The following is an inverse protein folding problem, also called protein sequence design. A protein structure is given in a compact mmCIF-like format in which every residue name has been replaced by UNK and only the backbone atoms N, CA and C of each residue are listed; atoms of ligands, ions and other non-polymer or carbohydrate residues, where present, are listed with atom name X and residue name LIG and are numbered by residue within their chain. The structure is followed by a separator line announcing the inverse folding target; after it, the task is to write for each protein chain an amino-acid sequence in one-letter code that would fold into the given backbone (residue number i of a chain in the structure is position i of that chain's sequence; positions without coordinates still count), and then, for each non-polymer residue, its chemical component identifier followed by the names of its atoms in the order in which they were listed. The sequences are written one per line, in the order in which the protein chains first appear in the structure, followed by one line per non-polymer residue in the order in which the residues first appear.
data_IF_752777655399
#
_entry.id   IF_752777655399
#
_cell.length_a   1.000
_cell.length_b   1.000
_cell.length_c   1.000
_cell.angle_alpha   90.00
_cell.angle_beta   90.00
_cell.angle_gamma   90.00
#
_symmetry.space_group_name_H-M   'P 1'
#
loop_
_entity.id
_entity.type
_entity.pdbx_description
1 polymer ?
#
# COMPACT_ATOMS: atom_id res chain seq x y z
N UNK A 1 7.05 4.12 22.36
CA UNK A 1 6.54 3.19 21.10
C UNK A 1 4.94 4.13 21.25
N UNK A 2 4.58 4.64 19.53
CA UNK A 2 3.48 5.35 19.26
C UNK A 2 2.18 4.83 19.53
N UNK A 3 1.86 3.14 19.30
CA UNK A 3 0.75 2.95 19.91
C UNK A 3 0.81 2.43 21.70
N UNK A 4 1.12 2.77 22.65
CA UNK A 4 1.57 2.73 23.75
C UNK A 4 1.35 3.80 24.05
N UNK A 5 1.45 5.07 23.77
CA UNK A 5 1.36 6.42 24.01
C UNK A 5 0.24 6.80 23.85
N UNK A 6 -0.71 6.36 22.29
CA UNK A 6 -2.03 6.58 22.36
C UNK A 6 -2.78 5.92 22.97
N UNK A 7 -2.57 4.43 23.29
CA UNK A 7 -3.43 2.99 24.55
C UNK A 7 -3.42 4.41 25.71
N UNK A 8 -2.24 4.89 26.22
CA UNK A 8 -2.74 5.62 27.50
C UNK A 8 -3.11 6.92 27.42
N UNK A 9 -2.70 7.67 26.42
CA UNK A 9 -3.60 9.02 26.23
C UNK A 9 -5.18 8.45 26.14
N UNK A 10 -5.75 7.68 25.48
CA UNK A 10 -7.01 6.92 25.24
C UNK A 10 -7.78 6.46 26.89
N UNK A 11 -7.00 6.17 27.62
CA UNK A 11 -7.45 5.55 28.68
C UNK A 11 -7.31 6.98 30.05
N UNK A 12 -6.75 7.45 29.60
CA UNK A 12 -6.67 9.04 30.27
C UNK A 12 -8.02 9.24 30.06
N UNK A 13 -8.50 9.23 28.65
CA UNK A 13 -9.73 10.50 28.40
C UNK A 13 -10.99 9.50 28.41
N UNK A 14 -11.07 8.13 28.52
CA UNK A 14 -12.13 7.11 28.90
C UNK A 14 -12.20 6.92 29.94
N UNK A 15 -11.42 7.33 30.76
CA UNK A 15 -11.71 7.43 32.59
C UNK A 15 -13.18 8.56 32.99
N UNK A 16 -13.94 7.80 33.37
CA UNK A 16 -14.90 8.52 34.08
C UNK A 16 -14.42 9.02 35.86
N UNK A 17 -15.20 9.72 36.41
CA UNK A 17 -14.84 10.03 37.79
C UNK A 17 -14.98 9.55 38.86
N UNK A 18 -15.70 8.25 38.61
CA UNK A 18 -15.88 7.07 39.09
C UNK A 18 -14.57 5.94 38.78
N UNK A 19 -14.04 5.75 38.33
CA UNK A 19 -12.88 4.94 37.99
C UNK A 19 -12.85 4.18 36.48
N UNK A 20 -14.17 4.14 36.23
CA UNK A 20 -14.59 3.49 35.14
C UNK A 20 -14.14 3.46 33.55
N UNK A 21 -13.38 2.72 32.87
CA UNK A 21 -13.30 2.95 31.43
C UNK A 21 -14.18 2.86 30.47
N UNK A 22 -14.69 3.85 29.69
CA UNK A 22 -15.56 3.87 28.89
C UNK A 22 -15.48 4.12 27.47
N UNK A 23 -14.96 3.24 26.83
CA UNK A 23 -14.68 3.15 25.28
C UNK A 23 -15.85 3.14 24.20
N UNK A 24 -16.51 3.71 24.45
CA UNK A 24 -17.82 3.57 23.17
C UNK A 24 -17.61 4.70 21.46
N UNK A 25 -16.39 4.95 21.52
CA UNK A 25 -16.33 6.07 20.36
C UNK A 25 -15.43 5.69 19.73
N UNK A 26 -15.48 5.71 18.05
CA UNK A 26 -14.93 4.96 17.20
C UNK A 26 -12.84 4.63 17.27
N UNK A 27 -12.81 5.99 18.16
CA UNK A 27 -11.76 6.16 18.51
C UNK A 27 -11.06 5.08 19.17
N UNK A 28 -11.70 4.57 20.26
CA UNK A 28 -11.22 3.49 20.76
C UNK A 28 -10.63 2.25 20.03
N UNK A 29 -11.09 1.47 18.84
CA UNK A 29 -10.86 0.77 18.08
C UNK A 29 -10.29 1.01 16.43
N UNK A 30 -9.00 1.41 16.83
CA UNK A 30 -8.26 2.05 15.63
C UNK A 30 -7.17 0.95 14.97
N UNK A 31 -6.70 1.63 14.27
CA UNK A 31 -5.35 0.32 13.48
C UNK A 31 -4.48 1.79 13.42
N UNK A 32 -3.39 1.39 13.75
CA UNK A 32 -1.92 1.91 13.87
C UNK A 32 -1.10 1.50 11.92
N UNK A 33 -1.49 2.64 10.91
CA UNK A 33 -0.93 2.44 9.63
C UNK A 33 -0.31 3.20 9.29
N UNK A 34 0.15 3.04 8.49
CA UNK A 34 1.14 4.20 7.55
C UNK A 34 0.36 4.13 6.46
N UNK A 35 0.02 5.88 6.14
CA UNK A 35 -0.82 6.68 4.96
C UNK A 35 0.10 7.34 4.46
N UNK A 36 0.32 7.11 3.54
CA UNK A 36 1.75 7.90 2.60
C UNK A 36 2.84 8.08 3.16
N UNK A 37 3.42 8.81 3.94
CA UNK A 37 4.19 9.14 4.86
C UNK A 37 4.42 9.02 6.14
N UNK A 38 3.02 8.92 6.91
CA UNK A 38 2.54 9.30 8.12
C UNK A 38 2.19 8.34 8.92
N UNK A 39 2.81 7.52 10.08
CA UNK A 39 1.90 6.91 10.95
C UNK A 39 0.87 7.55 11.74
N UNK A 40 -0.43 6.89 11.30
CA UNK A 40 -2.26 7.61 11.41
C UNK A 40 -2.98 6.18 12.34
N UNK A 41 -3.73 6.97 13.38
CA UNK A 41 -5.02 5.80 13.51
C UNK A 41 -5.81 5.83 13.39
N UNK A 42 -6.11 4.94 12.46
CA UNK A 42 -7.79 4.81 11.92
C UNK A 42 -8.60 4.24 12.35
N UNK A 43 -9.67 4.51 12.78
CA UNK A 43 -10.95 4.05 13.26
C UNK A 43 -11.34 2.56 12.10
N UNK A 44 -11.48 1.51 12.49
CA UNK A 44 -12.10 0.09 12.17
C UNK A 44 -12.87 -0.01 11.25
N UNK A 45 -14.19 1.17 11.82
CA UNK A 45 -15.23 1.84 10.91
C UNK A 45 -15.21 1.88 9.81
N UNK A 46 -14.02 3.44 9.89
CA UNK A 46 -13.60 3.82 8.52
C UNK A 46 -12.77 2.51 7.23
N UNK A 47 -12.04 1.62 7.93
CA UNK A 47 -11.44 1.00 7.45
C UNK A 47 -12.38 -0.06 6.81
N UNK A 48 -13.15 -0.74 7.05
CA UNK A 48 -14.18 -1.72 6.65
C UNK A 48 -14.95 -0.96 5.49
N UNK A 49 -15.24 0.23 5.42
CA UNK A 49 -15.52 0.94 4.00
C UNK A 49 -14.50 0.84 2.77
N UNK A 50 -13.34 1.09 3.37
CA UNK A 50 -12.34 0.57 2.19
C UNK A 50 -11.16 -0.46 1.83
N UNK A 51 -11.80 -1.43 3.16
CA UNK A 51 -10.73 -2.63 2.45
C UNK A 51 -11.84 -3.65 2.88
N UNK A 52 -11.86 -4.96 1.70
CA UNK A 52 -12.20 -6.13 1.59
C UNK A 52 -12.01 -6.82 2.90
N UNK A 53 -12.87 -6.80 3.98
CA UNK A 53 -11.93 -7.64 5.36
C UNK A 53 -12.13 -9.42 5.25
N UNK A 54 -12.46 -9.65 4.51
CA UNK A 54 -12.86 -11.64 4.34
C UNK A 54 -11.72 -11.63 3.16
N UNK A 55 -11.16 -11.66 2.14
CA UNK A 55 -10.19 -11.68 1.31
C UNK A 55 -9.06 -10.60 1.84
N UNK A 56 -9.16 -9.82 3.13
CA UNK A 56 -8.30 -8.83 3.25
C UNK A 56 -7.38 -7.96 2.32
N UNK A 57 -8.46 -7.26 1.95
CA UNK A 57 -7.71 -6.81 0.87
C UNK A 57 -8.21 -5.22 0.40
N UNK A 58 -7.44 -4.19 0.01
CA UNK A 58 -7.88 -2.78 0.07
C UNK A 58 -8.76 -3.17 -1.41
N UNK A 59 -10.18 -2.07 -1.46
CA UNK A 59 -10.78 -2.05 -2.68
C UNK A 59 -10.46 -1.36 -3.85
N UNK A 60 -9.39 0.22 -3.39
CA UNK A 60 -8.23 0.35 -4.20
C UNK A 60 -7.07 -0.23 -4.07
N UNK A 61 -6.38 -0.72 -5.34
CA UNK A 61 -5.34 -1.48 -5.29
C UNK A 61 -4.15 -0.74 -6.26
N UNK A 62 -4.06 0.82 -6.03
CA UNK A 62 -2.54 1.74 -6.49
C UNK A 62 -1.73 0.63 -7.15
N UNK A 63 -0.84 -0.10 -6.29
CA UNK A 63 -0.17 -0.80 -7.30
C UNK A 63 -0.29 -1.48 -8.83
N UNK A 64 -1.05 -1.82 -8.63
CA UNK A 64 -1.63 -2.75 -9.70
C UNK A 64 -1.87 -1.94 -10.86
N UNK A 65 -1.96 -0.19 -10.33
CA UNK A 65 -1.88 0.92 -11.77
C UNK A 65 -0.49 0.52 -12.34
N UNK A 66 0.83 0.12 -11.82
CA UNK A 66 1.95 0.08 -11.96
C UNK A 66 2.37 -0.98 -13.44
N UNK A 67 1.62 -2.19 -13.22
CA UNK A 67 1.51 -3.30 -13.96
C UNK A 67 1.93 -2.94 -15.56
N UNK A 68 0.78 -1.78 -16.21
CA UNK A 68 1.63 -1.12 -17.16
C UNK A 68 2.52 -0.82 -18.12
N UNK A 69 3.28 -0.12 -16.97
CA UNK A 69 4.74 0.23 -16.78
C UNK A 69 5.46 -0.64 -16.50
N UNK A 70 5.98 -1.85 -15.65
CA UNK A 70 6.45 -2.70 -16.10
C UNK A 70 6.19 -3.74 -17.20
N UNK A 71 5.04 -3.67 -17.54
CA UNK A 71 5.08 -4.71 -19.09
C UNK A 71 5.99 -3.79 -20.22
N UNK A 72 5.79 -2.56 -20.64
CA UNK A 72 6.57 -1.88 -20.99
C UNK A 72 8.64 -2.18 -20.91
N UNK A 73 8.51 -2.07 -19.48
CA UNK A 73 10.34 -2.21 -19.32
C UNK A 73 10.79 -3.72 -19.18
N UNK A 74 9.91 -4.14 -19.33
CA UNK A 74 10.20 -5.83 -19.50
C UNK A 74 10.79 -5.85 -20.72
N UNK A 75 9.63 -5.57 -21.91
CA UNK A 75 10.18 -5.74 -23.08
C UNK A 75 11.04 -4.79 -24.08
N UNK A 76 11.36 -3.67 -23.01
CA UNK A 76 12.39 -3.22 -24.00
C UNK A 76 14.29 -3.24 -23.73
N UNK A 77 14.22 -4.90 -23.09
CA UNK A 77 15.66 -5.49 -23.43
C UNK A 77 14.97 -6.44 -24.02
N UNK A 78 14.22 -7.08 -24.52
CA UNK A 78 14.05 -8.21 -25.94
C UNK A 78 13.94 -7.03 -26.87
N UNK A 79 13.19 -5.83 -27.46
CA UNK A 79 12.89 -5.31 -28.46
C UNK A 79 14.70 -4.61 -28.98
N UNK A 80 14.91 -4.07 -28.14
CA UNK A 80 16.63 -3.63 -28.21
C UNK A 80 17.81 -5.36 -28.95
N UNK A 81 17.02 -6.23 -27.68
CA UNK A 81 18.39 -7.47 -28.37
C UNK A 81 18.14 -7.95 -30.05
N UNK A 82 16.66 -8.19 -29.82
CA UNK A 82 16.38 -8.37 -31.01
C UNK A 82 16.29 -7.41 -32.40
N UNK A 83 15.75 -6.37 -32.48
CA UNK A 83 16.70 -5.14 -33.46
C UNK A 83 18.21 -5.17 -33.54
N UNK A 84 18.91 -4.95 -32.45
CA UNK A 84 20.48 -5.06 -32.61
C UNK A 84 20.86 -6.55 -33.23
N UNK A 85 20.33 -7.62 -33.22
CA UNK A 85 20.46 -9.14 -33.53
C UNK A 85 20.24 -8.99 -35.15
N UNK A 86 18.88 -8.33 -35.63
CA UNK A 86 18.24 -8.07 -37.05
C UNK A 86 19.50 -7.20 -37.48
N UNK A 87 19.96 -5.78 -37.27
CA UNK A 87 20.76 -5.05 -37.91
C UNK A 87 21.90 -5.87 -38.21
N UNK A 88 22.57 -6.44 -37.55
CA UNK A 88 23.75 -7.18 -37.64
C UNK A 88 23.76 -8.10 -38.34
N UNK A 89 22.58 -9.17 -38.98
CA UNK A 89 22.43 -10.06 -39.43
C UNK A 89 22.21 -8.92 -40.99
N UNK A 90 22.18 -8.50 -41.11
CA UNK A 90 21.77 -7.50 -42.23
C UNK A 90 23.01 -6.99 -42.88
N UNK A 91 24.04 -6.58 -41.91
CA UNK A 91 25.23 -6.08 -42.43
C UNK A 91 25.78 -7.27 -42.97
N UNK A 92 26.12 -8.57 -42.58
CA UNK A 92 26.94 -9.34 -42.59
C UNK A 92 26.63 -10.04 -44.14
N UNK A 93 25.38 -10.12 -44.75
CA UNK A 93 24.75 -10.50 -45.95
C UNK A 93 24.95 -9.39 -47.00
N UNK A 94 25.48 -8.59 -46.65
CA UNK A 94 26.03 -6.97 -47.69
C UNK A 94 27.51 -7.40 -47.86
N UNK A 95 28.07 -8.45 -47.18
CA UNK A 95 29.33 -8.39 -47.69
C UNK A 95 30.08 -9.51 -48.32
N UNK A 96 29.27 -9.66 -48.76
CA UNK A 96 29.51 -11.29 -49.28
C UNK A 96 29.33 -10.69 -51.01
#
# INVERSE_FOLDING_TARGET
CKAVSYVVSLIEKSTTDNGKVICNTAESAVVLGLLKRQNEFTPIEILKTKTDMEHRMPLEQWWLKLRPLLRILAKHETVYVGEVVESNIDEVDQSQ
#
